data_IF_292053011428
#
_entry.id   IF_292053011428
#
_cell.length_a   1.000
_cell.length_b   1.000
_cell.length_c   1.000
_cell.angle_alpha   90.00
_cell.angle_beta   90.00
_cell.angle_gamma   90.00
#
_symmetry.space_group_name_H-M   'P 1'
#
loop_
_entity.id
_entity.type
_entity.pdbx_description
1 polymer ?
#
# COMPACT_ATOMS: atom_id res chain seq x y z
N UNK A 1 -14.17 -8.94 -46.73
CA UNK A 1 -13.95 -7.64 -46.46
C UNK A 1 -13.26 -7.38 -45.24
N UNK A 2 -12.19 -6.49 -44.93
CA UNK A 2 -11.09 -6.32 -44.31
C UNK A 2 -12.05 -5.93 -43.16
N UNK A 3 -12.00 -5.97 -41.88
CA UNK A 3 -12.84 -5.34 -40.23
C UNK A 3 -11.44 -5.14 -39.57
N UNK A 4 -11.45 -3.53 -39.63
CA UNK A 4 -10.40 -2.76 -38.76
C UNK A 4 -10.58 -3.06 -37.68
N UNK A 5 -11.50 -3.00 -36.75
CA UNK A 5 -11.68 -3.10 -34.84
C UNK A 5 -11.14 -4.37 -34.78
N UNK A 6 -11.36 -5.75 -35.78
CA UNK A 6 -11.13 -6.92 -35.85
C UNK A 6 -9.16 -7.54 -35.60
N UNK A 7 -8.50 -6.73 -36.42
CA UNK A 7 -7.38 -6.42 -36.99
C UNK A 7 -6.53 -5.34 -35.94
N UNK A 8 -7.42 -4.22 -35.25
CA UNK A 8 -6.66 -3.32 -34.40
C UNK A 8 -6.89 -4.51 -32.90
N UNK A 9 -7.80 -5.40 -32.60
CA UNK A 9 -8.01 -6.01 -31.25
C UNK A 9 -6.59 -7.38 -31.00
N UNK A 10 -6.62 -8.00 -32.53
CA UNK A 10 -5.72 -8.43 -32.29
C UNK A 10 -4.15 -8.09 -31.81
N UNK A 11 -3.81 -6.75 -33.01
CA UNK A 11 -2.89 -6.10 -32.50
C UNK A 11 -2.24 -5.59 -31.17
N UNK A 12 -3.55 -5.03 -30.31
CA UNK A 12 -3.43 -4.92 -28.73
C UNK A 12 -3.49 -6.17 -28.11
N UNK A 13 -3.80 -7.04 -28.32
CA UNK A 13 -3.41 -8.78 -27.78
C UNK A 13 -2.02 -9.17 -28.28
N UNK A 14 -1.52 -9.03 -29.06
CA UNK A 14 -0.11 -8.90 -29.46
C UNK A 14 0.68 -7.79 -28.41
N UNK A 15 0.55 -6.63 -28.17
CA UNK A 15 1.02 -5.93 -27.62
C UNK A 15 1.47 -6.08 -26.46
N UNK A 16 -0.03 -6.66 -25.41
CA UNK A 16 -0.16 -6.76 -24.21
C UNK A 16 0.64 -8.31 -23.77
N UNK A 17 0.61 -8.93 -24.57
CA UNK A 17 1.61 -10.53 -24.49
C UNK A 17 2.95 -10.15 -24.11
N UNK A 18 3.30 -9.26 -24.85
CA UNK A 18 4.52 -8.05 -23.97
C UNK A 18 5.14 -7.70 -22.82
N UNK A 19 3.98 -7.36 -21.90
CA UNK A 19 4.17 -7.13 -20.53
C UNK A 19 5.04 -5.76 -20.25
N UNK A 20 5.41 -5.32 -21.38
CA UNK A 20 6.03 -4.03 -21.29
C UNK A 20 5.43 -2.67 -21.45
N UNK A 21 4.14 -2.84 -22.24
CA UNK A 21 3.56 -1.43 -22.44
C UNK A 21 2.00 -1.24 -21.38
N UNK A 22 2.12 -0.36 -20.81
CA UNK A 22 1.22 0.12 -20.18
C UNK A 22 -0.63 0.00 -20.82
N UNK A 23 -1.38 -0.05 -19.79
CA UNK A 23 -2.61 0.03 -20.87
C UNK A 23 -3.07 1.63 -21.55
N UNK A 24 -2.11 2.51 -20.26
CA UNK A 24 -3.10 4.12 -21.04
C UNK A 24 -1.77 4.25 -22.31
N UNK A 25 -1.07 3.34 -22.26
CA UNK A 25 -0.05 3.84 -23.95
C UNK A 25 -0.28 3.11 -24.96
N UNK A 26 -0.72 1.96 -24.55
CA UNK A 26 -1.52 1.22 -25.49
C UNK A 26 -3.31 1.66 -26.02
N UNK A 27 -3.74 2.73 -25.11
CA UNK A 27 -4.87 3.28 -25.60
C UNK A 27 -4.44 4.59 -27.13
N UNK A 28 -3.07 5.01 -26.18
CA UNK A 28 -2.71 6.33 -27.10
C UNK A 28 -2.27 5.51 -28.20
N UNK A 29 -1.17 4.35 -28.90
CA UNK A 29 -0.75 3.94 -29.43
C UNK A 29 -2.08 3.68 -30.59
N UNK A 30 -2.78 3.44 -29.88
CA UNK A 30 -4.27 2.81 -30.69
C UNK A 30 -4.96 3.93 -31.30
N UNK A 31 -5.16 4.60 -30.48
CA UNK A 31 -5.42 6.58 -31.44
C UNK A 31 -4.34 6.65 -32.47
N UNK A 32 -3.42 6.62 -32.35
CA UNK A 32 -2.16 7.23 -33.63
C UNK A 32 -2.73 5.94 -34.30
N UNK A 33 -2.33 4.58 -34.31
CA UNK A 33 -3.22 3.70 -35.23
C UNK A 33 -4.20 4.19 -36.42
N UNK A 34 -5.34 4.26 -35.46
CA UNK A 34 -6.42 5.03 -36.33
C UNK A 34 -6.33 5.88 -36.91
N UNK A 35 -5.45 7.16 -37.01
CA UNK A 35 -5.81 8.25 -37.45
C UNK A 35 -4.57 7.60 -38.48
N UNK A 36 -4.08 7.37 -38.53
CA UNK A 36 -2.58 6.94 -39.75
C UNK A 36 -3.21 5.96 -40.67
N UNK A 37 -4.25 5.00 -40.20
CA UNK A 37 -4.78 4.42 -40.86
C UNK A 37 -6.05 5.20 -41.85
N UNK A 38 -6.30 6.04 -41.23
CA UNK A 38 -7.21 7.15 -41.68
C UNK A 38 -6.74 7.68 -42.87
N UNK A 39 -5.48 8.02 -42.66
CA UNK A 39 -4.76 8.97 -43.72
C UNK A 39 -4.26 8.30 -44.58
N UNK A 40 -4.14 6.46 -44.40
CA UNK A 40 -3.36 6.19 -45.50
C UNK A 40 -4.75 5.60 -46.64
N UNK A 41 -5.67 5.81 -45.66
CA UNK A 41 -7.06 5.23 -46.36
C UNK A 41 -7.49 6.70 -47.54
N UNK A 42 -7.23 7.67 -46.94
CA UNK A 42 -7.33 8.93 -47.52
C UNK A 42 -6.44 8.92 -49.18
N UNK A 43 -5.26 8.24 -49.21
CA UNK A 43 -4.27 8.18 -50.00
C UNK A 43 -4.96 7.31 -51.12
N UNK A 44 -6.04 6.37 -50.60
CA UNK A 44 -6.90 5.18 -51.81
C UNK A 44 -6.28 4.10 -51.71
N UNK A 45 -5.23 3.29 -50.68
CA UNK A 45 -4.76 1.99 -50.42
C UNK A 45 -6.44 1.31 -49.78
N UNK A 46 -6.26 -0.02 -50.31
CA UNK A 46 -7.16 -0.79 -49.72
C UNK A 46 -6.90 -0.97 -48.73
N UNK A 47 -7.96 -1.29 -47.49
CA UNK A 47 -8.10 -1.31 -46.15
C UNK A 47 -7.28 -2.18 -45.58
N UNK A 48 -6.55 -3.87 -46.11
CA UNK A 48 -5.71 -4.30 -45.40
C UNK A 48 -4.17 -3.59 -45.72
N UNK A 49 -4.05 -3.24 -47.28
CA UNK A 49 -2.72 -2.58 -47.55
C UNK A 49 -2.79 -1.13 -46.39
N UNK A 50 -3.66 -0.38 -45.83
CA UNK A 50 -3.61 0.52 -45.05
C UNK A 50 -3.22 0.80 -44.00
N UNK A 51 -3.80 -0.59 -43.20
CA UNK A 51 -3.63 -1.21 -41.62
C UNK A 51 -2.37 -1.74 -41.75
N UNK A 52 -1.79 -2.65 -43.07
CA UNK A 52 -0.04 -2.72 -43.13
C UNK A 52 0.56 -1.64 -43.16
N UNK A 53 0.06 -0.54 -43.56
CA UNK A 53 1.42 0.24 -43.69
C UNK A 53 1.39 1.69 -42.29
N UNK A 54 0.27 1.58 -41.92
CA UNK A 54 -0.28 2.18 -40.57
C UNK A 54 0.56 1.35 -39.29
N UNK A 55 0.54 0.10 -39.55
CA UNK A 55 1.30 -0.50 -38.24
C UNK A 55 3.21 -0.66 -38.23
N UNK A 56 3.15 -0.57 -39.52
CA UNK A 56 4.99 -0.31 -40.38
C UNK A 56 5.42 1.05 -39.86
N UNK A 57 4.24 2.17 -40.35
CA UNK A 57 5.09 3.53 -39.96
C UNK A 57 4.96 3.51 -38.13
N UNK A 58 4.63 3.23 -37.47
CA UNK A 58 4.60 3.07 -35.68
C UNK A 58 5.72 2.53 -35.58
N UNK A 59 6.34 1.84 -36.15
CA UNK A 59 7.83 1.47 -35.51
C UNK A 59 7.85 0.03 -35.07
N UNK A 60 8.92 -0.50 -35.29
CA UNK A 60 9.05 -1.81 -34.26
C UNK A 60 8.97 -1.95 -32.56
N UNK A 61 7.81 -2.93 -32.31
CA UNK A 61 7.38 -2.52 -31.29
C UNK A 61 8.53 -2.40 -30.04
N UNK A 62 9.07 -3.04 -30.28
CA UNK A 62 10.40 -3.14 -29.03
C UNK A 62 11.14 -1.66 -28.83
N UNK A 63 11.38 -1.13 -29.66
CA UNK A 63 11.67 0.41 -29.56
C UNK A 63 11.04 1.08 -28.75
N UNK A 64 9.16 1.14 -29.20
CA UNK A 64 8.38 1.69 -28.55
C UNK A 64 8.29 1.96 -27.38
N UNK A 65 8.43 -0.17 -26.52
CA UNK A 65 8.52 0.03 -25.63
C UNK A 65 9.02 0.01 -25.03
N UNK A 66 10.32 0.30 -25.12
CA UNK A 66 11.76 1.03 -24.31
C UNK A 66 11.23 2.65 -23.92
N UNK A 67 11.26 3.41 -24.99
CA UNK A 67 10.70 4.88 -24.59
C UNK A 67 9.54 4.83 -23.68
N UNK A 68 8.37 4.40 -23.88
CA UNK A 68 7.20 4.19 -23.17
C UNK A 68 7.54 3.64 -21.81
N UNK A 69 8.27 2.63 -21.61
CA UNK A 69 8.74 2.50 -20.21
C UNK A 69 9.50 3.30 -19.43
N UNK A 70 10.03 4.16 -19.95
CA UNK A 70 11.09 5.38 -19.68
C UNK A 70 10.25 6.28 -18.92
N UNK A 71 9.43 6.82 -19.93
CA UNK A 71 7.87 8.21 -19.46
C UNK A 71 7.06 7.75 -18.38
N UNK A 72 6.84 6.35 -18.76
CA UNK A 72 5.54 5.62 -18.04
C UNK A 72 5.56 4.68 -16.60
N UNK A 73 6.79 4.47 -16.76
CA UNK A 73 7.47 3.97 -15.18
C UNK A 73 7.56 4.87 -14.53
N UNK A 74 7.65 5.74 -14.84
CA UNK A 74 7.60 6.90 -14.09
C UNK A 74 6.72 7.61 -13.16
N UNK A 75 5.36 7.38 -13.62
CA UNK A 75 4.31 7.21 -12.81
C UNK A 75 3.65 5.96 -12.38
N UNK A 76 3.92 4.87 -12.52
CA UNK A 76 3.58 3.55 -11.92
C UNK A 76 4.24 3.59 -10.73
N UNK A 77 5.44 3.88 -10.55
CA UNK A 77 6.28 3.43 -9.57
C UNK A 77 5.78 4.36 -8.50
N UNK A 78 5.63 5.64 -8.72
CA UNK A 78 5.09 6.97 -7.65
C UNK A 78 3.84 6.21 -7.14
N UNK A 79 2.85 6.37 -7.93
CA UNK A 79 1.27 5.52 -7.55
C UNK A 79 1.83 4.52 -6.94
N UNK A 80 3.02 3.44 -6.64
CA UNK A 80 3.07 2.19 -6.37
C UNK A 80 3.84 2.94 -4.67
N UNK A 81 4.69 3.66 -4.81
CA UNK A 81 5.28 4.19 -3.41
C UNK A 81 3.92 4.84 -3.03
N UNK A 82 2.85 5.42 -3.45
CA UNK A 82 2.09 6.27 -2.58
C UNK A 82 1.16 5.73 -1.90
N UNK A 83 0.91 4.21 -2.35
CA UNK A 83 0.45 2.99 -1.69
C UNK A 83 0.81 2.38 -0.50
N UNK A 84 2.64 2.44 -0.78
CA UNK A 84 3.50 1.49 0.25
C UNK A 84 3.60 3.10 1.18
N UNK A 85 3.49 4.17 1.36
CA UNK A 85 3.64 5.34 2.17
C UNK A 85 2.18 5.36 2.61
N UNK A 86 1.29 5.60 2.12
CA UNK A 86 -0.48 5.23 2.91
C UNK A 86 -0.42 4.19 3.79
N UNK A 87 -0.08 3.17 3.97
CA UNK A 87 -0.08 1.78 4.18
C UNK A 87 1.03 2.35 5.54
N UNK A 88 2.15 2.61 5.26
CA UNK A 88 3.19 2.83 6.45
C UNK A 88 2.45 3.75 7.33
N UNK A 89 2.03 4.92 6.80
CA UNK A 89 1.47 6.08 7.43
C UNK A 89 0.32 5.61 8.27
N UNK A 90 -0.67 4.82 7.83
CA UNK A 90 -2.03 4.24 8.41
C UNK A 90 -1.58 3.51 9.44
N UNK A 91 -0.21 2.21 9.34
CA UNK A 91 0.52 1.61 10.71
C UNK A 91 0.98 2.46 11.82
N UNK A 92 1.27 3.33 11.31
CA UNK A 92 2.36 4.37 12.37
C UNK A 92 0.90 5.25 13.23
N UNK A 93 -0.13 5.48 12.76
CA UNK A 93 -0.70 6.37 13.38
C UNK A 93 -1.89 4.72 14.42
N UNK A 94 -2.13 3.44 13.52
CA UNK A 94 -2.62 2.30 14.43
C UNK A 94 -1.69 2.31 15.94
N UNK A 95 -0.65 2.13 15.46
CA UNK A 95 0.72 2.56 16.21
C UNK A 95 0.88 3.35 17.27
N UNK A 96 0.54 4.51 16.80
CA UNK A 96 0.47 5.82 17.66
C UNK A 96 -1.06 5.71 19.01
N UNK A 97 -1.81 5.04 18.13
CA UNK A 97 -3.42 5.12 19.41
C UNK A 97 -2.90 3.81 20.24
N UNK A 98 -2.27 2.69 20.24
CA UNK A 98 -1.79 2.08 21.02
C UNK A 98 -0.79 2.48 21.92
N UNK A 99 0.11 2.94 21.54
CA UNK A 99 1.17 3.81 22.59
C UNK A 99 0.32 4.50 23.24
N UNK A 100 -0.98 5.79 23.12
CA UNK A 100 -1.23 6.45 24.14
C UNK A 100 -2.18 5.48 24.67
N UNK A 101 -3.05 4.48 24.22
CA UNK A 101 -3.88 3.84 25.44
C UNK A 101 -2.76 2.45 26.21
N UNK A 102 -1.80 2.53 25.73
CA UNK A 102 -0.74 1.54 26.77
C UNK A 102 0.29 2.91 27.85
N UNK A 103 0.41 3.63 27.30
CA UNK A 103 1.08 4.94 27.94
C UNK A 103 0.29 5.78 29.05
N UNK A 104 -0.94 5.71 28.75
CA UNK A 104 -2.20 5.99 29.46
C UNK A 104 -2.01 5.00 30.51
N UNK A 105 -2.46 3.67 30.51
CA UNK A 105 -2.57 2.41 31.16
C UNK A 105 -1.39 2.37 32.37
N UNK A 106 0.04 2.82 31.90
CA UNK A 106 1.67 2.24 32.64
C UNK A 106 1.34 3.60 33.90
N UNK A 107 0.82 5.10 33.45
CA UNK A 107 0.33 6.24 34.00
C UNK A 107 -0.10 5.91 34.96
N UNK A 108 -1.66 5.25 35.11
CA UNK A 108 -2.42 5.16 35.70
C UNK A 108 -2.15 4.24 37.26
N UNK A 109 -1.93 2.82 36.25
CA UNK A 109 -1.55 1.80 37.02
C UNK A 109 0.15 2.13 37.87
N UNK A 110 0.64 3.22 37.69
CA UNK A 110 1.86 3.64 38.26
C UNK A 110 1.58 4.79 39.52
N UNK A 111 0.51 5.60 38.89
CA UNK A 111 -0.01 6.35 40.10
C UNK A 111 -0.76 5.77 41.19
N UNK A 112 -1.06 4.74 41.04
CA UNK A 112 -2.20 3.85 42.31
C UNK A 112 -1.06 2.75 43.73
N UNK A 113 0.44 3.42 42.62
CA UNK A 113 1.43 2.55 43.93
C UNK A 113 1.35 1.41 43.83
N UNK A 114 0.77 0.21 42.41
CA UNK A 114 0.97 -0.71 42.66
C UNK A 114 2.38 -1.11 41.96
N UNK A 115 3.38 -2.25 42.54
CA UNK A 115 4.63 -2.78 42.65
C UNK A 115 4.81 -2.27 41.00
N UNK A 116 6.31 -2.22 40.52
CA UNK A 116 6.86 -1.75 39.39
C UNK A 116 6.75 -3.00 38.27
N UNK A 117 6.49 -4.29 38.67
CA UNK A 117 6.41 -5.74 37.82
C UNK A 117 5.32 -5.95 37.13
N UNK A 118 4.00 -5.53 38.30
CA UNK A 118 2.57 -5.50 37.73
C UNK A 118 2.58 -4.13 36.62
N UNK A 119 2.94 -3.19 36.73
CA UNK A 119 2.82 -2.14 35.63
C UNK A 119 3.50 -3.10 34.61
N UNK A 120 5.07 -3.36 34.61
CA UNK A 120 5.15 -3.45 32.84
C UNK A 120 4.67 -5.21 32.53
N UNK A 121 3.89 -5.61 33.36
CA UNK A 121 3.48 -6.91 32.65
C UNK A 121 2.11 -6.42 32.23
N UNK A 122 0.76 -5.61 32.94
CA UNK A 122 -0.04 -4.98 32.60
C UNK A 122 0.21 -4.08 31.20
N UNK A 123 1.31 -3.27 31.26
CA UNK A 123 1.58 -2.68 29.99
C UNK A 123 1.56 -3.59 28.82
N UNK A 124 2.84 -4.69 28.82
CA UNK A 124 2.66 -5.54 28.17
C UNK A 124 1.45 -6.31 27.15
N UNK A 125 0.67 -6.67 28.42
CA UNK A 125 -0.56 -7.14 28.01
C UNK A 125 -1.36 -6.54 27.48
N UNK A 126 -1.66 -5.32 27.70
CA UNK A 126 -2.38 -4.31 26.91
C UNK A 126 -1.91 -4.48 25.41
N UNK A 127 -0.85 -3.96 25.20
CA UNK A 127 -0.08 -3.98 24.11
C UNK A 127 -0.12 -4.92 23.06
N UNK A 128 0.36 -5.83 23.23
CA UNK A 128 -0.01 -7.68 22.86
C UNK A 128 -1.36 -7.80 22.68
N UNK A 129 -2.70 -7.54 23.31
CA UNK A 129 -4.18 -7.45 23.50
C UNK A 129 -4.38 -6.69 22.05
N UNK A 130 -3.74 -5.36 21.97
CA UNK A 130 -4.37 -4.12 21.02
C UNK A 130 -3.85 -4.75 19.47
N UNK A 131 -2.73 -5.65 19.55
CA UNK A 131 -2.04 -6.18 18.47
C UNK A 131 -2.48 -7.32 18.18
N UNK A 132 -3.32 -8.06 18.86
CA UNK A 132 -4.46 -9.22 18.52
C UNK A 132 -5.53 -9.11 17.60
N UNK A 133 -5.85 -8.04 18.37
CA UNK A 133 -7.56 -7.46 18.32
C UNK A 133 -7.37 -6.65 16.68
N UNK A 134 -6.53 -6.30 16.68
CA UNK A 134 -6.36 -5.31 14.91
C UNK A 134 -5.94 -6.48 13.89
N UNK A 135 -4.84 -7.60 14.46
CA UNK A 135 -4.75 -8.55 13.42
C UNK A 135 -6.40 -9.33 13.02
N UNK A 136 -6.58 -10.23 14.17
CA UNK A 136 -8.30 -10.73 14.44
C UNK A 136 -9.14 -9.82 13.07
N UNK A 137 -9.13 -8.56 13.86
CA UNK A 137 -10.19 -7.84 12.86
C UNK A 137 -10.20 -7.53 11.40
N UNK A 138 -8.75 -6.96 11.48
CA UNK A 138 -7.91 -7.30 9.41
C UNK A 138 -7.92 -8.69 8.66
N UNK A 139 -8.22 -9.61 10.00
CA UNK A 139 -8.19 -10.88 9.37
C UNK A 139 -9.99 -11.64 8.89
N UNK A 140 -10.84 -10.87 9.56
CA UNK A 140 -12.44 -10.92 9.91
C UNK A 140 -12.72 -9.83 9.15
N UNK A 141 -12.09 -9.17 8.72
CA UNK A 141 -12.54 -8.04 7.26
C UNK A 141 -11.83 -8.05 6.33
N UNK A 142 -11.36 -8.94 5.72
CA UNK A 142 -10.90 -9.28 4.43
C UNK A 142 -11.90 -9.48 3.14
N UNK A 143 -12.65 -8.56 3.85
CA UNK A 143 -13.73 -7.65 2.34
C UNK A 143 -12.50 -7.19 1.79
N UNK A 144 -12.90 -6.67 0.18
CA UNK A 144 -11.41 -5.99 -0.51
C UNK A 144 -11.80 -4.55 -0.15
N UNK A 145 -10.35 -4.00 0.30
CA UNK A 145 -9.88 -2.94 0.70
C UNK A 145 -10.45 -1.76 -0.49
N UNK A 146 -12.32 -1.51 0.02
CA UNK A 146 -12.54 -0.20 -1.05
C UNK A 146 -12.59 0.35 0.13
N UNK A 147 -11.27 0.92 0.50
CA UNK A 147 -10.35 2.10 1.60
C UNK A 147 -10.28 3.26 0.25
N UNK A 148 -11.57 3.79 -0.48
CA UNK A 148 -11.30 5.02 -1.40
C UNK A 148 -11.17 5.84 -0.64
N UNK A 149 -9.87 6.41 -0.17
CA UNK A 149 -9.33 7.74 0.21
C UNK A 149 -9.82 9.23 -0.87
N UNK A 150 -11.27 9.19 -0.57
CA UNK A 150 -11.44 10.14 -1.61
C UNK A 150 -10.63 11.60 -1.35
N UNK A 151 -9.38 12.15 -1.49
CA UNK A 151 -8.71 13.55 -1.13
C UNK A 151 -9.32 14.78 -1.88
N UNK A 152 -10.31 14.97 -0.98
CA UNK A 152 -11.04 16.96 -1.64
C UNK A 152 -9.98 17.84 -1.10
N UNK A 153 -9.35 18.41 -1.98
CA UNK A 153 -8.43 19.32 -1.61
C UNK A 153 -8.43 19.59 -0.24
N UNK A 154 -9.48 20.73 -0.03
CA UNK A 154 -9.88 21.18 1.61
C UNK A 154 -9.94 20.45 2.58
N UNK A 155 -10.35 19.21 2.77
CA UNK A 155 -10.42 17.80 4.19
C UNK A 155 -9.31 17.51 4.05
N UNK A 156 -8.36 17.40 3.05
CA UNK A 156 -7.40 16.75 2.98
C UNK A 156 -6.44 17.30 4.28
N UNK A 157 -5.99 18.56 4.01
CA UNK A 157 -5.26 19.58 4.88
C UNK A 157 -5.72 19.24 6.55
N UNK A 158 -7.01 18.92 6.65
CA UNK A 158 -7.25 19.10 8.17
C UNK A 158 -6.94 17.71 8.60
N UNK A 159 -7.49 16.62 7.62
CA UNK A 159 -7.16 15.04 7.93
C UNK A 159 -5.70 14.98 8.27
N UNK A 160 -4.68 15.41 7.79
CA UNK A 160 -3.25 15.27 7.59
C UNK A 160 -2.78 16.32 8.96
N UNK A 161 -3.45 17.41 9.38
CA UNK A 161 -3.07 17.91 10.44
C UNK A 161 -3.78 17.08 11.93
N UNK A 162 -4.65 16.21 11.81
CA UNK A 162 -5.37 15.33 12.61
C UNK A 162 -4.22 14.09 13.06
N UNK A 163 -3.73 13.59 12.19
CA UNK A 163 -2.76 12.56 11.78
C UNK A 163 -1.42 12.99 12.01
N UNK A 164 -1.37 13.83 11.55
CA UNK A 164 0.04 14.83 12.14
C UNK A 164 -0.03 14.71 14.12
N UNK A 165 -1.13 15.17 14.29
CA UNK A 165 -1.39 15.33 15.86
C UNK A 165 -1.54 14.53 16.50
N UNK A 166 -1.94 13.04 15.81
CA UNK A 166 -2.15 11.72 16.53
C UNK A 166 -0.66 10.83 16.51
N UNK A 167 0.47 11.38 15.86
CA UNK A 167 1.67 10.88 15.70
C UNK A 167 2.51 11.59 17.03
N UNK A 168 2.29 12.94 16.81
CA UNK A 168 2.79 13.76 17.84
C UNK A 168 2.53 13.20 19.34
N UNK A 169 1.48 12.87 19.06
CA UNK A 169 0.47 13.16 20.72
C UNK A 169 1.23 11.17 21.00
N UNK A 170 1.29 10.19 20.43
CA UNK A 170 1.72 9.03 20.46
C UNK A 170 3.52 8.88 20.56
N UNK A 171 3.72 9.62 19.88
CA UNK A 171 5.17 9.85 20.05
C UNK A 171 5.91 10.60 21.47
N UNK A 172 4.55 11.55 22.12
CA UNK A 172 4.94 12.15 23.29
C UNK A 172 4.44 10.97 24.60
N UNK A 173 3.46 10.41 24.34
CA UNK A 173 3.24 9.17 25.39
C UNK A 173 4.10 8.00 25.22
N UNK A 174 4.59 7.95 24.16
CA UNK A 174 5.73 6.77 24.06
C UNK A 174 6.95 7.31 25.09
N UNK A 175 7.50 8.63 25.12
CA UNK A 175 8.04 9.06 26.16
C UNK A 175 7.94 9.57 27.55
N UNK A 176 6.78 9.58 27.13
CA UNK A 176 5.94 10.52 29.04
C UNK A 176 6.26 8.95 29.98
N UNK A 177 6.22 7.95 29.77
CA UNK A 177 6.42 7.06 30.88
C UNK A 177 7.98 6.91 31.16
N UNK A 178 8.68 6.80 30.48
CA UNK A 178 10.26 6.95 30.90
C UNK A 178 10.86 8.68 32.04
N UNK A 179 9.78 9.53 31.32
CA UNK A 179 10.04 10.95 32.17
C UNK A 179 10.03 10.35 33.79
N UNK A 180 8.33 10.43 33.58
CA UNK A 180 7.55 10.14 34.95
C UNK A 180 8.30 8.92 35.47
N UNK A 181 8.61 7.72 35.26
CA UNK A 181 9.11 6.70 36.32
C UNK A 181 10.49 7.04 36.59
N UNK A 182 11.39 7.49 35.64
CA UNK A 182 12.77 8.26 36.41
C UNK A 182 13.07 9.03 37.72
N UNK A 183 11.62 9.74 37.85
CA UNK A 183 11.23 10.28 38.60
C UNK A 183 10.56 10.01 40.04
N UNK A 184 10.09 8.88 39.72
CA UNK A 184 9.22 8.11 40.56
C UNK A 184 10.30 6.86 41.56
N UNK A 185 10.51 5.97 40.74
CA UNK A 185 11.46 4.76 40.84
C UNK A 185 13.04 4.77 41.10
N UNK A 186 13.62 4.44 41.62
CA UNK A 186 15.01 3.67 41.59
C UNK A 186 15.87 3.68 39.90
N UNK A 187 16.77 3.70 40.18
CA UNK A 187 17.36 3.17 38.64
C UNK A 187 17.47 1.82 38.08
N UNK A 188 17.55 0.75 39.00
CA UNK A 188 17.20 -0.32 39.01
C UNK A 188 16.10 -0.89 38.21
N UNK A 189 15.55 -0.34 39.05
CA UNK A 189 13.63 -0.66 38.04
C UNK A 189 13.10 0.10 36.96
N UNK A 190 13.87 1.18 36.84
CA UNK A 190 13.76 2.01 35.58
C UNK A 190 14.32 0.83 34.46
N UNK A 191 15.26 0.16 34.81
CA UNK A 191 16.22 -0.41 33.52
C UNK A 191 15.41 -1.68 33.47
N UNK A 192 14.52 -2.41 34.87
CA UNK A 192 13.51 -3.78 34.34
C UNK A 192 12.76 -3.15 33.07
N UNK A 193 12.36 -1.73 33.64
CA UNK A 193 11.15 -1.58 33.20
C UNK A 193 11.54 -1.32 31.86
N UNK A 194 12.51 -0.61 31.38
CA UNK A 194 13.24 -0.14 30.02
C UNK A 194 13.76 -1.84 29.41
N UNK A 195 14.11 -2.87 29.60
CA UNK A 195 14.32 -4.16 29.01
C UNK A 195 12.99 -4.97 28.68
N UNK A 196 12.29 -4.96 30.34
CA UNK A 196 10.54 -5.28 29.50
C UNK A 196 9.89 -4.82 28.24
N UNK A 197 10.32 -3.50 28.43
CA UNK A 197 9.62 -2.85 27.17
C UNK A 197 10.09 -2.57 26.03
N UNK A 198 11.28 -2.87 25.81
CA UNK A 198 12.65 -3.30 24.37
C UNK A 198 12.00 -4.26 23.65
N UNK A 199 12.18 -5.32 24.96
CA UNK A 199 11.93 -6.95 24.36
C UNK A 199 10.38 -6.73 23.78
N UNK A 200 9.31 -6.48 24.84
CA UNK A 200 8.37 -6.64 24.08
C UNK A 200 7.86 -5.24 22.91
N UNK A 201 8.36 -4.44 22.59
CA UNK A 201 8.51 -3.83 21.30
C UNK A 201 9.15 -4.57 19.97
N UNK A 202 10.10 -5.67 20.48
CA UNK A 202 10.54 -5.94 19.26
C UNK A 202 10.00 -7.42 18.93
N UNK A 203 9.62 -7.58 20.50
CA UNK A 203 8.53 -9.12 19.46
C UNK A 203 7.34 -8.58 18.98
N UNK A 204 6.57 -7.44 19.64
CA UNK A 204 5.46 -7.05 18.99
C UNK A 204 5.81 -6.55 17.58
N UNK A 205 6.86 -5.69 17.60
CA UNK A 205 7.37 -5.10 15.86
C UNK A 205 7.47 -6.45 14.87
N UNK A 206 8.26 -7.44 15.28
CA UNK A 206 7.99 -8.73 14.39
C UNK A 206 7.24 -9.66 14.35
N UNK A 207 6.10 -9.66 15.46
CA UNK A 207 4.74 -10.21 15.20
C UNK A 207 3.77 -9.92 14.03
N UNK A 208 3.96 -8.50 14.29
CA UNK A 208 3.34 -7.57 13.20
C UNK A 208 3.41 -7.28 11.81
N UNK A 209 5.10 -7.82 11.84
CA UNK A 209 5.68 -7.54 9.74
C UNK A 209 5.43 -9.20 9.55
N UNK A 210 5.84 -10.41 10.96
CA UNK A 210 5.26 -11.80 10.37
C UNK A 210 3.65 -11.65 9.73
N UNK A 211 2.78 -11.20 10.42
CA UNK A 211 1.38 -11.06 10.38
C UNK A 211 1.25 -10.18 8.58
N UNK A 212 1.44 -9.66 8.56
CA UNK A 212 1.63 -8.49 7.18
C UNK A 212 2.25 -9.27 6.18
N UNK A 213 3.19 -10.00 6.65
CA UNK A 213 3.82 -11.09 5.38
C UNK A 213 2.99 -12.22 5.07
N UNK A 214 2.16 -13.28 6.05
CA UNK A 214 1.12 -13.71 5.72
C UNK A 214 -0.24 -13.58 5.16
N UNK A 215 -0.68 -12.68 5.51
CA UNK A 215 -1.62 -11.40 4.88
C UNK A 215 -1.16 -11.16 3.82
N UNK A 216 -0.35 -10.87 3.51
CA UNK A 216 0.32 -10.65 2.02
C UNK A 216 0.49 -11.98 1.09
N UNK A 217 0.62 -12.82 1.67
CA UNK A 217 0.84 -14.62 0.86
C UNK A 217 -0.68 -14.59 0.40
N UNK A 218 -1.87 -14.55 1.80
CA UNK A 218 -2.45 -15.17 1.57
C UNK A 218 -4.09 -13.89 0.35
N UNK A 219 -3.49 -12.78 0.29
CA UNK A 219 -3.85 -11.75 -0.61
C UNK A 219 -3.39 -12.42 -1.97
N UNK A 220 -2.25 -12.55 -2.23
CA UNK A 220 -1.35 -13.60 -3.56
C UNK A 220 -2.12 -14.76 -4.32
N UNK A 221 -2.21 -15.58 -3.07
CA UNK A 221 -2.82 -16.83 -3.19
C UNK A 221 -4.93 -16.57 -3.60
N UNK A 222 -5.11 -15.41 -3.01
CA UNK A 222 -6.47 -15.37 -3.05
C UNK A 222 -7.02 -14.83 -5.20
N UNK A 223 -5.77 -14.07 -5.42
CA UNK A 223 -6.04 -13.18 -6.66
C UNK A 223 -5.65 -14.43 -7.88
N UNK A 224 -4.97 -15.53 -7.37
CA UNK A 224 -4.16 -16.73 -8.32
C UNK A 224 -5.61 -17.44 -8.61
N UNK A 225 -6.11 -17.52 -7.53
CA UNK A 225 -7.10 -18.26 -7.56
C UNK A 225 -8.66 -17.97 -8.49
N UNK A 226 -8.70 -16.49 -8.66
CA UNK A 226 -10.00 -16.24 -9.03
C UNK A 226 -9.27 -16.28 -10.82
N UNK A 227 -8.05 -15.59 -10.79
CA UNK A 227 -7.69 -15.58 -12.45
C UNK A 227 -7.51 -17.21 -12.86
N UNK A 228 -7.38 -18.32 -12.18
CA UNK A 228 -7.71 -19.47 -12.49
C UNK A 228 -9.36 -19.67 -12.71
N UNK A 229 -10.29 -19.56 -11.90
CA UNK A 229 -11.47 -19.37 -12.34
C UNK A 229 -12.00 -19.21 -13.85
N UNK A 230 -11.71 -17.65 -14.03
CA UNK A 230 -12.05 -16.88 -14.82
C UNK A 230 -11.63 -17.27 -16.57
N UNK A 231 -10.47 -18.34 -16.07
CA UNK A 231 -9.97 -19.44 -17.48
C UNK A 231 -10.55 -20.49 -17.90
N UNK A 232 -11.26 -21.15 -16.51
CA UNK A 232 -12.42 -22.47 -16.59
C UNK A 232 -13.05 -22.21 -17.22
N UNK A 233 -14.08 -21.34 -17.09
CA UNK A 233 -15.69 -20.89 -17.30
C UNK A 233 -16.00 -20.31 -18.99
#
# INVERSE_FOLDING_TARGET
MFQLDQSIDRWRAQMQASDLVPADALRELESHLRETYAEVRQLGLEPHEAFLVATHRLGPTHDLCEELGKVHGSQAWRRALGWMLAGFLGGKAVTALFQILTGFTTVMTASIGIPPSIVAVTTLSVFVACWLGAMVFLYTRSCPPRIMIFFSSRSSLVLCAVFVGVLLVGFLFEHAPSIFLSRSYSMAYFAEFALVRSIGAVVANTLVAAGALVFFVSLRRQRRGESRAVHTS
#
